data_IF_775581022095
#
_entry.id   IF_775581022095
#
_cell.length_a   1.000
_cell.length_b   1.000
_cell.length_c   1.000
_cell.angle_alpha   90.00
_cell.angle_beta   90.00
_cell.angle_gamma   90.00
#
_symmetry.space_group_name_H-M   'P 1'
#
loop_
_entity.id
_entity.type
_entity.pdbx_description
1 polymer ?
#
# COMPACT_ATOMS: atom_id res chain seq x y z
N UNK A 1 -9.14 6.36 -28.96
CA UNK A 1 -9.68 6.07 -27.29
C UNK A 1 -10.95 5.90 -27.89
N UNK A 2 -12.26 6.26 -28.36
CA UNK A 2 -13.32 5.19 -28.42
C UNK A 2 -13.42 3.98 -28.86
N UNK A 3 -12.23 3.09 -29.75
CA UNK A 3 -12.27 2.07 -30.76
C UNK A 3 -11.80 1.29 -29.17
N UNK A 4 -11.07 1.42 -28.30
CA UNK A 4 -10.30 0.95 -27.38
C UNK A 4 -11.81 0.67 -26.03
N UNK A 5 -12.07 1.65 -25.84
CA UNK A 5 -13.84 1.70 -25.27
C UNK A 5 -14.67 0.71 -25.70
N UNK A 6 -14.70 0.86 -27.19
CA UNK A 6 -15.58 -0.30 -27.46
C UNK A 6 -15.40 -2.15 -27.78
N UNK A 7 -14.42 -2.00 -27.80
CA UNK A 7 -13.59 -3.09 -27.76
C UNK A 7 -13.94 -3.93 -26.06
N UNK A 8 -13.18 -3.09 -24.92
CA UNK A 8 -13.07 -3.72 -23.98
C UNK A 8 -14.68 -3.39 -23.31
N UNK A 9 -16.03 -3.14 -23.35
CA UNK A 9 -17.26 -3.37 -23.59
C UNK A 9 -17.73 -4.43 -24.39
N UNK A 10 -17.13 -4.32 -25.35
CA UNK A 10 -17.75 -5.75 -26.46
C UNK A 10 -17.40 -7.20 -25.31
N UNK A 11 -15.86 -7.15 -25.11
CA UNK A 11 -15.63 -8.26 -24.24
C UNK A 11 -15.71 -8.52 -22.88
N UNK A 12 -16.27 -7.55 -22.19
CA UNK A 12 -16.88 -7.46 -20.49
C UNK A 12 -18.22 -7.87 -21.00
N UNK A 13 -19.35 -7.63 -21.95
CA UNK A 13 -20.52 -7.41 -21.96
C UNK A 13 -21.62 -6.89 -21.43
N UNK A 14 -20.84 -5.49 -21.24
CA UNK A 14 -21.48 -3.99 -20.26
C UNK A 14 -21.07 -2.72 -21.00
N UNK A 15 -21.74 -1.82 -20.83
CA UNK A 15 -21.20 -0.85 -21.51
C UNK A 15 -20.59 0.34 -20.29
N UNK A 16 -19.75 0.72 -20.56
CA UNK A 16 -18.92 1.89 -19.09
C UNK A 16 -20.47 2.53 -18.68
N UNK A 17 -20.43 2.98 -17.11
CA UNK A 17 -21.16 3.95 -16.70
C UNK A 17 -20.49 5.30 -17.51
N UNK A 18 -21.46 6.53 -17.40
CA UNK A 18 -20.51 7.71 -17.52
C UNK A 18 -19.59 7.94 -16.94
N UNK A 19 -18.60 8.54 -17.39
CA UNK A 19 -17.51 9.54 -16.72
C UNK A 19 -18.05 10.35 -15.42
N UNK A 20 -17.51 10.20 -14.28
CA UNK A 20 -17.72 10.91 -12.74
C UNK A 20 -16.88 11.93 -12.98
N UNK A 21 -17.39 13.25 -12.67
CA UNK A 21 -16.16 14.72 -12.57
C UNK A 21 -15.64 14.01 -10.92
N UNK A 22 -14.19 13.97 -10.68
CA UNK A 22 -13.32 13.67 -9.81
C UNK A 22 -12.14 14.72 -9.68
N UNK A 23 -12.04 15.10 -8.44
CA UNK A 23 -10.94 15.78 -7.99
C UNK A 23 -9.91 14.99 -6.99
N UNK A 24 -8.88 15.13 -7.72
CA UNK A 24 -7.47 13.97 -6.91
C UNK A 24 -7.39 15.29 -5.58
N UNK A 25 -7.30 15.21 -4.81
CA UNK A 25 -6.71 16.04 -3.56
C UNK A 25 -5.58 15.47 -3.14
N UNK A 26 -5.40 14.15 -3.06
CA UNK A 26 -3.85 13.36 -2.64
C UNK A 26 -3.72 12.83 -3.35
N UNK A 27 -1.88 12.25 -3.60
CA UNK A 27 -1.69 11.13 -4.33
C UNK A 27 -1.19 10.15 -3.19
N UNK A 28 -1.67 10.04 -2.04
CA UNK A 28 -1.61 9.11 -0.83
C UNK A 28 -2.41 8.21 -1.19
N UNK A 29 -2.03 6.91 -0.33
CA UNK A 29 -3.50 5.92 0.31
C UNK A 29 -4.41 6.25 1.12
N UNK A 30 -5.63 6.08 1.40
CA UNK A 30 -6.51 6.41 2.75
C UNK A 30 -5.75 4.64 3.55
N UNK A 31 -5.01 5.03 4.75
CA UNK A 31 -4.33 3.90 5.43
C UNK A 31 -5.64 3.73 6.41
N UNK A 32 -5.67 2.69 6.69
CA UNK A 32 -6.49 1.92 8.09
C UNK A 32 -7.77 1.60 7.28
N UNK A 33 -8.88 1.65 8.04
CA UNK A 33 -10.27 1.37 7.58
C UNK A 33 -11.02 2.82 6.95
N UNK A 34 -11.65 2.03 5.71
CA UNK A 34 -12.27 3.10 5.10
C UNK A 34 -13.90 2.47 4.43
N UNK A 35 -15.08 2.97 4.99
CA UNK A 35 -16.18 2.25 4.68
C UNK A 35 -16.72 2.92 2.67
N UNK A 36 -16.72 1.34 2.33
CA UNK A 36 -17.53 1.45 1.03
C UNK A 36 -18.62 2.04 0.68
N UNK A 37 -19.59 2.83 -0.09
CA UNK A 37 -20.50 3.00 -0.38
C UNK A 37 -21.87 1.73 -0.07
N UNK A 38 -20.84 0.43 -0.57
CA UNK A 38 -21.80 -0.85 -0.46
C UNK A 38 -21.74 -1.36 0.65
N UNK A 39 -21.41 -0.86 2.03
CA UNK A 39 -21.74 -1.04 3.39
C UNK A 39 -20.87 -2.14 3.83
N UNK A 40 -19.59 -2.60 2.71
CA UNK A 40 -18.18 -3.00 3.25
C UNK A 40 -17.64 -2.30 3.59
N UNK A 41 -16.15 -2.74 4.38
CA UNK A 41 -15.25 -2.14 4.98
C UNK A 41 -13.61 -2.60 4.03
N UNK A 42 -13.05 -1.82 3.64
CA UNK A 42 -11.76 -2.00 3.41
C UNK A 42 -10.28 -1.35 4.20
N UNK A 43 -9.69 -2.82 4.20
CA UNK A 43 -8.59 -2.24 5.10
C UNK A 43 -7.07 -1.89 4.08
N UNK A 44 -6.62 -0.59 4.55
CA UNK A 44 -5.09 -0.23 3.92
C UNK A 44 -4.18 -0.43 4.94
N UNK A 45 -3.41 -2.20 4.18
CA UNK A 45 -2.05 -1.73 4.96
C UNK A 45 -0.96 -1.33 4.67
N UNK A 46 -0.06 -0.61 4.97
CA UNK A 46 1.32 -0.24 4.87
C UNK A 46 2.16 -0.99 4.54
N UNK A 47 2.92 -1.60 3.73
CA UNK A 47 4.09 -2.48 2.86
C UNK A 47 5.09 -1.70 2.97
N UNK A 48 6.29 -1.31 3.76
CA UNK A 48 7.43 -0.85 3.33
C UNK A 48 7.81 -1.09 1.82
N UNK A 49 8.05 -0.71 1.10
CA UNK A 49 8.45 -1.08 -0.37
C UNK A 49 7.80 -2.05 -1.22
N UNK A 50 6.43 -2.07 -0.65
CA UNK A 50 6.42 -3.13 -1.48
C UNK A 50 6.08 -4.86 -1.08
N UNK A 51 7.01 -4.71 0.10
CA UNK A 51 8.09 -6.09 0.14
C UNK A 51 7.61 -6.84 1.05
N UNK A 52 6.53 -7.92 0.82
CA UNK A 52 5.52 -8.97 2.36
C UNK A 52 6.64 -10.14 2.57
N UNK A 53 7.34 -9.92 3.95
CA UNK A 53 8.21 -11.07 4.39
C UNK A 53 8.04 -10.72 5.83
N UNK A 54 8.64 -12.08 6.56
CA UNK A 54 8.19 -12.09 8.08
C UNK A 54 10.10 -11.24 8.17
N UNK A 55 9.92 -10.51 9.21
CA UNK A 55 11.18 -9.65 9.71
C UNK A 55 11.20 -9.87 11.33
N UNK A 56 12.00 -10.29 12.01
CA UNK A 56 12.11 -11.00 13.53
C UNK A 56 11.48 -10.04 14.56
N UNK A 57 10.72 -8.88 14.02
CA UNK A 57 9.79 -7.48 14.98
C UNK A 57 8.41 -7.95 14.48
N UNK A 58 8.21 -8.05 13.20
CA UNK A 58 7.07 -8.13 12.31
C UNK A 58 6.84 -9.45 11.39
N UNK A 59 6.29 -10.35 12.09
CA UNK A 59 5.52 -11.37 10.84
C UNK A 59 4.74 -11.10 9.99
N UNK A 60 4.84 -10.32 9.12
CA UNK A 60 4.17 -9.60 8.06
C UNK A 60 3.37 -10.99 7.01
N UNK A 61 4.11 -11.47 6.56
CA UNK A 61 4.02 -12.67 5.34
C UNK A 61 3.09 -13.47 6.18
N UNK A 62 3.15 -14.33 7.82
CA UNK A 62 2.36 -15.09 7.84
C UNK A 62 1.00 -14.59 8.76
N UNK A 63 1.04 -13.15 8.93
CA UNK A 63 -0.10 -12.52 9.27
C UNK A 63 -1.13 -12.14 8.05
N UNK A 64 0.14 -11.93 7.26
CA UNK A 64 -1.36 -11.73 5.40
C UNK A 64 -1.94 -13.25 5.22
N UNK A 65 -0.75 -14.38 5.31
CA UNK A 65 -1.38 -15.30 5.20
C UNK A 65 -2.79 -16.23 6.16
N UNK A 66 -2.47 -15.45 7.01
CA UNK A 66 -3.78 -15.88 8.21
C UNK A 66 -5.09 -14.86 7.64
N UNK A 67 -4.75 -13.75 7.21
CA UNK A 67 -5.90 -12.70 6.91
C UNK A 67 -6.28 -13.94 5.78
N UNK A 68 -5.48 -13.96 4.49
CA UNK A 68 -5.81 -14.56 3.66
C UNK A 68 -7.02 -15.86 3.55
N UNK A 69 -6.57 -16.87 4.64
CA UNK A 69 -7.23 -17.71 4.95
C UNK A 69 -8.55 -17.64 5.66
N UNK A 70 -9.19 -16.42 6.25
CA UNK A 70 -10.40 -15.87 6.59
C UNK A 70 -10.83 -14.90 6.06
N UNK A 71 -10.14 -14.17 5.35
CA UNK A 71 -10.97 -13.50 4.11
C UNK A 71 -10.69 -13.83 2.77
N UNK A 72 -11.69 -15.08 2.12
CA UNK A 72 -11.34 -15.18 1.02
C UNK A 72 -12.11 -14.40 -0.19
N UNK A 73 -12.35 -13.07 -0.17
CA UNK A 73 -12.31 -12.09 -0.55
C UNK A 73 -11.28 -11.13 -1.45
N UNK A 74 -11.55 -10.55 -1.71
CA UNK A 74 -10.54 -9.15 -2.73
C UNK A 74 -9.36 -8.91 -2.18
N UNK A 75 -8.23 -9.00 -2.25
CA UNK A 75 -6.95 -7.94 -2.30
C UNK A 75 -6.74 -7.03 -3.52
N UNK A 76 -6.07 -6.06 -3.18
CA UNK A 76 -5.84 -4.88 -4.18
C UNK A 76 -4.70 -4.56 -3.60
N UNK A 77 -4.05 -4.60 -4.47
CA UNK A 77 -2.24 -3.76 -4.48
C UNK A 77 -2.60 -2.60 -5.06
N UNK A 78 -1.81 -1.66 -4.38
CA UNK A 78 -1.92 0.18 -4.42
C UNK A 78 -1.13 0.45 -5.92
N UNK A 79 -0.71 1.80 -6.39
CA UNK A 79 -0.12 2.32 -7.10
C UNK A 79 1.44 2.49 -5.97
N UNK A 80 1.12 2.84 -5.07
CA UNK A 80 2.04 2.85 -3.79
C UNK A 80 2.56 2.08 -2.88
N UNK A 81 2.68 0.88 -3.37
CA UNK A 81 3.13 -0.71 -2.95
C UNK A 81 2.27 -1.17 -1.69
N UNK A 82 1.41 -0.74 -1.42
CA UNK A 82 0.24 -0.80 -0.19
C UNK A 82 -0.41 -2.34 -0.77
N UNK A 83 -1.38 -2.60 0.64
CA UNK A 83 -2.10 -3.70 0.26
C UNK A 83 -3.61 -2.93 0.81
N UNK A 84 -4.66 -3.14 0.11
CA UNK A 84 -5.33 -3.43 0.27
C UNK A 84 -6.36 -4.84 0.74
N UNK A 85 -6.95 -4.85 1.79
CA UNK A 85 -8.01 -6.30 2.46
C UNK A 85 -9.58 -5.54 2.18
N UNK A 86 -9.72 -5.66 0.81
CA UNK A 86 -10.85 -5.29 0.11
C UNK A 86 -12.51 -6.06 0.33
N UNK A 87 -13.53 -5.43 0.71
CA UNK A 87 -14.93 -6.00 0.85
C UNK A 87 -15.08 -6.79 1.46
N UNK A 88 -14.51 -6.14 3.13
CA UNK A 88 -14.83 -6.97 4.15
C UNK A 88 -16.17 -6.82 4.89
N UNK A 89 -16.56 -7.60 4.95
CA UNK A 89 -18.54 -7.47 5.57
C UNK A 89 -18.10 -6.78 7.27
N UNK A 90 -19.18 -6.37 7.46
CA UNK A 90 -19.27 -5.58 8.71
C UNK A 90 -19.04 -7.65 10.03
N UNK A 91 -19.57 -8.39 9.77
CA UNK A 91 -19.41 -9.56 10.17
C UNK A 91 -18.12 -10.31 10.78
N UNK A 92 -17.27 -9.79 9.52
CA UNK A 92 -15.48 -10.17 9.03
C UNK A 92 -14.92 -9.38 9.92
N UNK A 93 -15.15 -8.21 9.91
CA UNK A 93 -14.03 -7.30 10.48
C UNK A 93 -13.27 -7.29 11.45
N UNK A 94 -14.48 -7.91 13.28
CA UNK A 94 -14.02 -7.84 13.79
C UNK A 94 -12.93 -9.02 14.07
N UNK A 95 -12.90 -10.09 13.11
CA UNK A 95 -12.23 -11.32 12.65
C UNK A 95 -10.84 -10.67 12.23
N UNK A 96 -10.75 -9.60 11.24
CA UNK A 96 -9.44 -9.04 10.09
C UNK A 96 -8.66 -8.97 11.48
N UNK A 97 -9.53 -7.47 12.51
CA UNK A 97 -8.87 -6.64 13.17
C UNK A 97 -8.01 -7.74 14.39
N UNK A 98 -8.46 -8.57 14.84
CA UNK A 98 -8.11 -9.52 15.36
C UNK A 98 -6.72 -10.10 15.14
N UNK A 99 -6.42 -10.45 13.81
CA UNK A 99 -5.77 -11.22 12.99
C UNK A 99 -4.82 -9.66 13.02
N UNK A 100 -4.89 -8.73 12.35
CA UNK A 100 -3.88 -7.45 12.23
C UNK A 100 -3.34 -7.46 13.50
N UNK A 101 -4.48 -7.20 15.14
CA UNK A 101 -3.53 -6.86 16.20
C UNK A 101 -2.49 -8.06 16.43
N UNK A 102 -3.39 -9.54 16.68
CA UNK A 102 -2.36 -10.91 16.58
C UNK A 102 -0.95 -10.45 15.74
N UNK A 103 -0.79 -10.12 14.84
CA UNK A 103 0.27 -10.31 13.61
C UNK A 103 1.07 -8.55 14.03
N UNK A 104 0.72 -8.25 14.69
CA UNK A 104 1.12 -6.82 15.03
C UNK A 104 0.95 -5.78 13.31
N UNK A 105 -0.13 -6.05 12.45
CA UNK A 105 -0.18 -5.40 11.30
C UNK A 105 -0.80 -4.08 11.69
N UNK A 106 -1.95 -4.21 12.75
CA UNK A 106 -2.44 -2.48 12.91
C UNK A 106 -1.54 -1.21 12.98
N UNK A 107 -0.09 -1.65 13.69
CA UNK A 107 0.80 -0.25 14.09
C UNK A 107 1.64 0.13 12.88
N UNK A 108 1.51 -0.78 11.55
CA UNK A 108 2.38 -0.26 10.25
C UNK A 108 1.66 1.31 9.50
N UNK A 109 0.42 1.12 9.79
CA UNK A 109 -0.34 2.56 9.49
C UNK A 109 0.06 3.77 10.16
N UNK A 110 0.88 3.66 11.46
CA UNK A 110 1.50 4.68 12.15
C UNK A 110 2.82 5.40 12.00
N UNK A 111 3.51 5.05 10.91
CA UNK A 111 4.43 5.32 10.43
C UNK A 111 4.24 6.69 10.35
N UNK A 112 5.61 7.45 10.21
CA UNK A 112 5.93 8.79 9.88
C UNK A 112 5.23 9.53 8.38
N UNK A 113 5.13 10.23 8.45
CA UNK A 113 4.62 10.70 7.32
C UNK A 113 5.27 10.97 5.93
N UNK A 114 6.45 11.28 6.00
CA UNK A 114 7.78 10.76 5.21
C UNK A 114 7.69 9.12 4.96
N UNK A 115 7.51 7.68 5.37
CA UNK A 115 7.74 6.85 6.01
C UNK A 115 6.43 6.56 4.91
N UNK A 116 5.50 6.41 5.41
CA UNK A 116 3.75 6.34 4.67
C UNK A 116 3.92 6.85 3.05
N UNK A 117 4.98 7.79 2.42
CA UNK A 117 4.65 8.48 1.19
C UNK A 117 5.68 7.99 0.64
N UNK A 118 7.30 6.99 1.31
CA UNK A 118 8.48 6.79 0.50
C UNK A 118 8.08 5.41 -0.17
N UNK A 119 8.71 5.56 -1.45
CA UNK A 119 8.53 4.16 -2.38
C UNK A 119 10.15 3.85 -2.79
N UNK A 120 10.16 2.86 -2.70
CA UNK A 120 11.47 2.61 -3.54
C UNK A 120 11.28 1.22 -4.35
N UNK A 121 12.16 1.03 -5.91
CA UNK A 121 12.08 -0.04 -6.48
C UNK A 121 13.17 -0.77 -6.27
N UNK A 122 12.90 -2.61 -6.30
CA UNK A 122 13.06 -3.57 -5.84
C UNK A 122 14.90 -3.45 -6.26
N UNK A 123 15.41 -2.83 -7.17
CA UNK A 123 17.06 -2.65 -7.61
C UNK A 123 17.67 -3.77 -7.18
N UNK A 124 19.16 -3.53 -6.42
CA UNK A 124 20.26 -4.67 -6.52
C UNK A 124 19.80 -5.12 -4.76
N UNK A 125 20.17 -6.73 -5.17
CA UNK A 125 20.71 -7.65 -6.13
C UNK A 125 19.61 -8.25 -7.09
N UNK A 126 18.04 -8.12 -6.97
CA UNK A 126 17.17 -8.42 -7.29
C UNK A 126 16.94 -8.37 -8.91
N UNK A 127 17.31 -6.80 -9.33
CA UNK A 127 16.87 -6.38 -10.53
C UNK A 127 17.83 -6.38 -11.70
N UNK A 128 17.87 -6.98 -12.48
CA UNK A 128 19.24 -7.14 -13.57
C UNK A 128 19.92 -6.00 -14.24
N UNK A 129 18.95 -5.07 -14.38
CA UNK A 129 19.06 -3.46 -15.22
C UNK A 129 19.51 -2.68 -13.70
N UNK A 130 19.68 -2.95 -12.68
CA UNK A 130 19.44 -2.17 -11.24
C UNK A 130 21.07 -1.33 -11.38
N UNK A 131 21.68 -0.76 -11.25
CA UNK A 131 23.05 -0.25 -11.17
C UNK A 131 23.62 0.36 -9.78
N UNK A 132 22.27 0.38 -8.55
CA UNK A 132 22.47 0.77 -7.34
C UNK A 132 21.53 0.21 -6.16
N UNK A 133 21.66 0.13 -4.92
CA UNK A 133 20.52 -0.46 -4.27
C UNK A 133 19.15 0.64 -3.87
N UNK A 134 18.42 0.28 -3.80
CA UNK A 134 16.68 0.93 -3.90
C UNK A 134 15.96 0.48 -2.08
N UNK A 135 15.53 -0.18 -2.14
CA UNK A 135 14.91 -0.82 -1.77
C UNK A 135 15.12 -0.85 0.03
N UNK A 136 16.21 -1.80 -0.31
CA UNK A 136 17.34 -1.78 1.04
C UNK A 136 18.08 -1.31 1.60
N UNK A 137 18.36 0.18 0.68
CA UNK A 137 18.51 1.19 1.62
C UNK A 137 18.31 2.04 1.96
N UNK A 138 16.36 2.30 1.36
CA UNK A 138 15.62 3.42 1.77
C UNK A 138 15.17 3.16 2.79
N UNK A 139 14.76 2.48 3.48
CA UNK A 139 14.46 2.10 4.81
C UNK A 139 15.55 2.91 6.09
N UNK A 140 16.63 2.40 6.10
CA UNK A 140 17.74 2.99 6.83
C UNK A 140 18.12 4.77 6.59
N UNK A 141 18.50 5.04 5.36
CA UNK A 141 18.39 6.36 4.91
C UNK A 141 16.76 7.51 5.72
N UNK A 142 15.69 6.65 5.47
CA UNK A 142 14.11 7.15 6.23
C UNK A 142 14.14 7.60 7.50
N UNK A 143 15.49 6.47 8.38
CA UNK A 143 15.16 6.81 9.73
C UNK A 143 16.40 7.67 10.37
N UNK A 144 17.14 8.32 9.39
CA UNK A 144 17.91 9.56 9.13
C UNK A 144 17.35 10.75 9.41
N UNK A 145 16.97 10.46 8.32
CA UNK A 145 15.79 11.90 8.11
C UNK A 145 14.61 11.81 8.97
N UNK A 146 13.88 11.05 9.48
CA UNK A 146 12.96 11.45 10.93
C UNK A 146 13.94 11.76 11.79
N UNK A 147 14.87 11.66 11.65
CA UNK A 147 15.35 11.89 13.54
C UNK A 147 16.07 13.73 13.41
N UNK A 148 15.76 14.31 12.24
CA UNK A 148 16.28 15.41 11.72
C UNK A 148 14.74 16.10 11.32
N UNK A 149 13.98 15.40 11.08
CA UNK A 149 12.23 16.15 10.75
C UNK A 149 11.47 16.23 12.27
N UNK A 150 12.25 15.23 12.96
CA UNK A 150 11.51 15.02 14.21
C UNK A 150 11.68 16.43 15.60
N UNK A 151 12.54 17.00 15.80
CA UNK A 151 12.82 18.23 16.69
C UNK A 151 12.21 19.48 15.71
N UNK A 152 11.99 19.03 14.12
CA UNK A 152 11.56 20.49 13.57
C UNK A 152 9.72 20.73 13.44
N UNK A 153 9.30 19.35 14.30
CA UNK A 153 7.97 19.13 13.96
C UNK A 153 7.37 18.74 12.34
N UNK A 154 8.27 17.81 11.98
CA UNK A 154 7.85 17.68 10.53
C UNK A 154 7.34 16.10 10.10
N UNK A 155 7.77 15.44 11.27
CA UNK A 155 7.78 13.93 11.14
C UNK A 155 6.33 13.64 10.18
N UNK A 156 5.38 14.17 10.44
CA UNK A 156 4.07 13.60 10.39
C UNK A 156 3.66 15.05 8.87
N UNK A 157 4.42 15.24 8.44
CA UNK A 157 3.92 15.66 7.24
C UNK A 157 4.15 14.46 5.91
N UNK A 158 3.33 15.00 5.07
CA UNK A 158 3.27 14.08 3.96
C UNK A 158 4.62 14.14 2.94
N UNK A 159 5.62 14.11 3.22
CA UNK A 159 6.63 14.27 2.53
C UNK A 159 7.25 12.59 1.14
N UNK A 160 7.11 13.18 0.59
CA UNK A 160 7.03 12.11 -1.01
C UNK A 160 8.72 12.02 -1.37
N UNK A 161 9.15 11.08 -0.97
CA UNK A 161 10.31 10.16 -1.65
C UNK A 161 10.12 9.17 -2.57
N UNK A 162 10.98 9.16 -4.12
CA UNK A 162 10.89 8.30 -4.91
C UNK A 162 12.73 7.53 -4.59
N UNK A 163 12.38 6.17 -4.66
CA UNK A 163 14.00 5.86 -5.12
C UNK A 163 14.23 5.43 -5.96
N UNK A 164 15.07 4.83 -6.81
CA UNK A 164 15.50 3.98 -7.79
C UNK A 164 16.94 3.43 -7.94
N UNK A 165 17.20 2.40 -8.21
CA UNK A 165 18.55 1.78 -8.46
C UNK A 165 18.88 1.86 -10.14
N UNK A 166 18.21 2.45 -11.24
CA UNK A 166 18.54 3.00 -12.36
C UNK A 166 17.84 3.98 -12.98
N UNK A 167 18.50 4.50 -14.22
CA UNK A 167 18.81 5.56 -15.03
C UNK A 167 16.77 5.69 -15.56
N UNK A 168 16.02 4.66 -15.20
CA UNK A 168 15.07 3.98 -15.95
C UNK A 168 13.68 4.23 -14.92
N UNK A 169 13.68 4.78 -13.55
CA UNK A 169 13.45 5.24 -13.20
C UNK A 169 12.68 6.66 -12.42
#
# INVERSE_FOLDING_TARGET
EDWIKAEIEKLQGFAFEPARDYQFTTNGDAMGWVRGNDGHDHYTLFIENGRIVNREDLPLLDGIQAIAKAHRDVFRVTPNQNLIIADVSPKQRPVIEKLLKKYKLDGQNQRSGIRLNAMACVALPTCGLAMAESERYLPGLLTKIEAILEPLGLKDEPITIRMSGCPNG
#
